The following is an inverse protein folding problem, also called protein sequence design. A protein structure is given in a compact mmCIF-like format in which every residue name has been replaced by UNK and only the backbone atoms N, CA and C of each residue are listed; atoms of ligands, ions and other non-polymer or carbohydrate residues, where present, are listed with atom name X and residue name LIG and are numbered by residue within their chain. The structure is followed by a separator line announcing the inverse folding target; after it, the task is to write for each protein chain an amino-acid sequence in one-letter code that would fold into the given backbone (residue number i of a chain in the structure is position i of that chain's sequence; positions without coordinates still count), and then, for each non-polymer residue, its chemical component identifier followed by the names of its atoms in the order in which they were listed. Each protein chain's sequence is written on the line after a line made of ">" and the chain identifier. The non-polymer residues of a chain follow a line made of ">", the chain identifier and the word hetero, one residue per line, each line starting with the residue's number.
data_IF_601490609519
#
_entry.id   IF_601490609519
#
_cell.length_a   1.000
_cell.length_b   1.000
_cell.length_c   1.000
_cell.angle_alpha   90.00
_cell.angle_beta   90.00
_cell.angle_gamma   90.00
#
_symmetry.space_group_name_H-M   'P 1'
#
loop_
_entity.id
_entity.type
_entity.pdbx_description
1 polymer ?
#
# COMPACT_ATOMS: atom_id res chain seq x y z
N UNK A 1 -25.29 0.15 2.12
CA UNK A 1 -25.49 -1.40 2.18
C UNK A 1 -24.49 -1.72 3.39
N UNK A 2 -24.09 -3.17 3.15
CA UNK A 2 -22.97 -3.66 3.28
C UNK A 2 -21.72 -3.97 2.39
N UNK A 3 -20.23 -3.66 2.79
CA UNK A 3 -19.60 -4.53 1.76
C UNK A 3 -19.85 -5.61 1.48
N UNK A 4 -19.75 -6.02 -0.01
CA UNK A 4 -20.02 -7.14 -0.56
C UNK A 4 -18.61 -7.58 -1.16
N UNK A 5 -17.84 -9.00 -0.56
CA UNK A 5 -16.81 -9.04 -0.61
C UNK A 5 -16.02 -9.60 -2.02
N UNK A 6 -17.28 -10.02 -2.19
CA UNK A 6 -17.05 -11.18 -3.93
C UNK A 6 -17.44 -10.53 -4.71
N UNK A 7 -18.33 -9.27 -4.83
CA UNK A 7 -18.53 -7.99 -5.65
C UNK A 7 -17.30 -7.37 -6.10
N UNK A 8 -16.70 -6.93 -5.04
CA UNK A 8 -15.26 -6.57 -4.47
C UNK A 8 -14.47 -6.59 -5.45
N UNK A 9 -14.37 -8.62 -5.37
CA UNK A 9 -12.87 -8.96 -6.01
C UNK A 9 -13.70 -8.99 -7.76
N UNK A 10 -14.70 -9.32 -7.83
CA UNK A 10 -15.07 -9.80 -9.04
C UNK A 10 -15.06 -8.21 -9.88
N UNK A 11 -15.74 -7.00 -9.50
CA UNK A 11 -15.45 -6.06 -10.18
C UNK A 11 -13.77 -5.03 -10.47
N UNK A 12 -12.97 -5.57 -9.55
CA UNK A 12 -11.43 -5.45 -9.44
C UNK A 12 -11.08 -6.25 -10.61
N UNK A 13 -11.25 -7.45 -10.76
CA UNK A 13 -11.08 -8.62 -11.99
C UNK A 13 -11.44 -7.87 -13.38
N UNK A 14 -12.57 -7.53 -13.15
CA UNK A 14 -13.30 -6.48 -14.19
C UNK A 14 -12.60 -5.73 -14.71
N UNK A 15 -12.29 -4.96 -14.10
CA UNK A 15 -11.99 -3.47 -14.42
C UNK A 15 -10.24 -3.82 -14.59
N UNK A 16 -9.73 -4.50 -14.14
CA UNK A 16 -8.15 -5.08 -14.96
C UNK A 16 -8.17 -5.77 -16.29
N UNK A 17 -9.27 -6.60 -16.13
CA UNK A 17 -9.74 -6.97 -17.81
C UNK A 17 -10.09 -6.61 -18.70
N UNK A 18 -10.74 -5.31 -18.57
CA UNK A 18 -11.21 -4.35 -19.67
C UNK A 18 -10.16 -3.28 -19.51
N UNK A 19 -8.98 -2.94 -18.96
CA UNK A 19 -7.93 -1.77 -19.06
C UNK A 19 -6.95 -2.37 -19.33
N UNK A 20 -6.46 -4.52 -19.93
CA UNK A 20 -5.18 -4.81 -19.33
C UNK A 20 -3.96 -4.32 -20.23
N UNK A 21 -4.15 -3.65 -21.12
CA UNK A 21 -2.91 -3.41 -22.15
C UNK A 21 -2.69 -2.03 -21.17
N UNK A 22 -3.56 -1.20 -21.12
CA UNK A 22 -2.97 0.00 -20.42
C UNK A 22 -2.33 -0.10 -18.92
N UNK A 23 -3.28 -0.92 -18.55
CA UNK A 23 -2.79 -1.33 -16.78
C UNK A 23 -1.44 -2.01 -16.90
N UNK A 24 -0.98 -3.38 -17.27
CA UNK A 24 0.05 -3.77 -17.82
C UNK A 24 1.42 -2.81 -18.29
N UNK A 25 1.03 -1.77 -18.71
CA UNK A 25 2.16 -0.97 -18.93
C UNK A 25 2.16 -0.17 -17.83
N UNK A 26 1.44 0.48 -17.41
CA UNK A 26 1.65 1.06 -15.83
C UNK A 26 2.07 0.55 -15.22
N UNK A 27 1.56 -1.01 -15.17
CA UNK A 27 2.61 -1.80 -14.06
C UNK A 27 3.77 -2.08 -14.16
N UNK A 28 4.15 -2.43 -15.46
CA UNK A 28 5.60 -2.56 -15.57
C UNK A 28 6.04 -1.47 -15.67
N UNK A 29 5.94 0.16 -15.95
CA UNK A 29 6.80 0.83 -15.88
C UNK A 29 6.53 1.73 -14.65
N UNK A 30 5.82 1.51 -13.51
CA UNK A 30 5.60 2.46 -12.36
C UNK A 30 6.05 1.61 -11.11
N UNK A 31 5.60 0.30 -11.41
CA UNK A 31 5.85 -0.78 -9.82
C UNK A 31 7.15 -1.79 -10.01
N UNK A 32 6.83 -2.68 -11.64
CA UNK A 32 7.96 -3.72 -12.03
C UNK A 32 9.47 -3.21 -11.79
N UNK A 33 9.79 -2.17 -12.87
CA UNK A 33 11.25 -1.40 -13.37
C UNK A 33 11.79 -0.80 -12.33
N UNK A 34 11.05 0.21 -11.79
CA UNK A 34 11.53 0.91 -10.69
C UNK A 34 11.95 -0.28 -9.09
N UNK A 35 10.81 -0.81 -8.52
CA UNK A 35 11.47 -1.96 -7.88
C UNK A 35 12.13 -3.20 -8.21
N UNK A 36 12.69 -3.22 -9.44
CA UNK A 36 14.09 -3.87 -10.23
C UNK A 36 14.94 -3.67 -9.78
N UNK A 37 15.15 -2.47 -10.47
CA UNK A 37 16.16 -1.23 -10.00
C UNK A 37 16.81 -1.18 -8.54
N UNK A 38 15.84 -0.52 -8.01
CA UNK A 38 16.01 -0.97 -6.17
C UNK A 38 16.53 -2.17 -6.00
N UNK A 39 16.23 -2.89 -6.00
CA UNK A 39 16.52 -4.36 -6.10
C UNK A 39 17.70 -4.76 -6.52
N UNK A 40 18.29 -4.60 -7.55
CA UNK A 40 19.51 -4.79 -8.26
C UNK A 40 20.50 -4.02 -7.93
N UNK A 41 20.29 -2.70 -7.56
CA UNK A 41 21.26 -1.49 -6.91
C UNK A 41 21.86 -1.00 -5.67
N UNK A 42 20.52 -1.33 -5.00
CA UNK A 42 20.43 -0.94 -3.36
C UNK A 42 21.36 -2.31 -3.01
N UNK A 43 22.04 -1.89 -1.49
CA UNK A 43 22.80 -2.85 -1.22
C UNK A 43 22.18 -3.81 -0.24
N UNK A 44 22.26 -4.74 -0.07
CA UNK A 44 21.75 -5.95 0.91
C UNK A 44 21.82 -4.93 2.28
N UNK A 45 20.94 -5.03 3.04
CA UNK A 45 20.68 -4.10 4.58
C UNK A 45 21.16 -5.37 5.63
N UNK A 46 21.15 -6.40 5.38
CA UNK A 46 22.01 -7.34 6.22
C UNK A 46 20.56 -7.86 7.36
N UNK A 47 19.55 -7.22 7.45
CA UNK A 47 18.77 -6.65 8.13
C UNK A 47 18.11 -8.44 8.27
N UNK A 48 18.08 -9.31 6.82
CA UNK A 48 17.61 -10.78 6.91
C UNK A 48 18.22 -11.04 7.82
N UNK A 49 19.34 -11.36 7.87
CA UNK A 49 20.71 -12.36 8.46
C UNK A 49 20.73 -11.70 9.75
N UNK A 50 20.84 -10.61 10.13
CA UNK A 50 20.79 -9.67 11.71
C UNK A 50 19.61 -10.68 12.33
N UNK A 51 18.07 -10.55 11.51
CA UNK A 51 17.21 -11.19 12.32
C UNK A 51 17.19 -12.74 12.04
N UNK A 52 17.58 -13.49 11.83
CA UNK A 52 18.07 -15.09 11.54
C UNK A 52 19.15 -14.79 12.53
N UNK A 53 20.14 -14.60 13.39
CA UNK A 53 21.02 -14.66 14.02
C UNK A 53 20.39 -14.93 15.32
N UNK A 54 19.59 -14.41 15.65
CA UNK A 54 18.82 -14.46 16.81
C UNK A 54 19.57 -13.53 17.61
N UNK A 55 20.13 -12.49 17.13
CA UNK A 55 20.72 -10.55 17.56
C UNK A 55 19.34 -10.20 17.84
N UNK A 56 19.23 -10.50 19.77
CA UNK A 56 18.36 -9.74 20.55
C UNK A 56 18.57 -8.27 20.84
N UNK A 57 19.78 -8.22 20.57
CA UNK A 57 19.99 -6.67 20.14
C UNK A 57 19.40 -5.69 19.07
N UNK A 58 18.27 -5.57 19.76
CA UNK A 58 17.48 -4.14 19.13
C UNK A 58 17.80 -3.48 18.86
N UNK A 59 18.78 -2.33 19.15
CA UNK A 59 19.53 -1.52 19.22
C UNK A 59 20.77 -1.84 18.08
N UNK A 60 21.12 -2.53 17.97
CA UNK A 60 21.97 -3.18 16.93
C UNK A 60 21.17 -3.40 15.56
N UNK A 61 20.19 -3.86 15.35
CA UNK A 61 19.34 -3.92 14.18
C UNK A 61 18.56 -2.58 14.04
N UNK A 62 18.06 -1.93 14.69
CA UNK A 62 17.80 -0.61 14.57
C UNK A 62 18.84 0.62 13.97
N UNK A 63 20.05 0.69 14.55
CA UNK A 63 21.47 1.18 13.94
C UNK A 63 21.59 0.96 12.40
N UNK A 64 21.73 -0.23 11.82
CA UNK A 64 21.95 -1.01 10.58
C UNK A 64 20.65 -0.34 9.75
N UNK A 65 19.48 -0.20 10.15
CA UNK A 65 18.33 0.26 9.62
C UNK A 65 18.63 1.85 9.45
N UNK A 66 18.95 2.39 10.40
CA UNK A 66 18.53 3.79 10.59
C UNK A 66 20.16 4.04 9.80
N UNK A 67 21.14 3.48 9.21
CA UNK A 67 22.38 4.10 8.41
C UNK A 67 21.69 3.85 7.25
N UNK A 68 21.06 2.62 6.73
CA UNK A 68 20.45 2.25 5.27
C UNK A 68 19.82 3.60 5.27
N UNK A 69 18.64 4.15 5.78
CA UNK A 69 18.21 5.13 5.95
C UNK A 69 18.40 6.41 5.47
N UNK A 70 19.74 6.85 6.67
CA UNK A 70 20.54 7.90 6.27
C UNK A 70 21.11 8.14 4.98
N UNK A 71 21.64 6.94 4.42
CA UNK A 71 22.33 6.99 2.74
C UNK A 71 21.32 6.88 2.16
N UNK A 72 19.99 5.86 1.81
CA UNK A 72 19.44 6.07 0.88
C UNK A 72 18.01 6.30 0.41
N UNK A 73 18.13 7.41 1.57
CA UNK A 73 16.25 8.09 1.65
C UNK A 73 16.02 8.89 0.40
N UNK A 74 17.12 8.87 -0.27
CA UNK A 74 16.48 9.57 -1.64
C UNK A 74 16.19 8.87 -2.77
N UNK A 75 17.00 7.27 -2.73
CA UNK A 75 16.24 6.65 -3.66
C UNK A 75 15.12 5.82 -3.00
N UNK A 76 14.92 5.81 -1.83
CA UNK A 76 13.50 5.71 -1.37
C UNK A 76 12.53 6.73 -1.78
N UNK A 77 12.94 7.97 -1.00
CA UNK A 77 11.79 8.97 -1.89
C UNK A 77 11.67 8.96 -2.98
N UNK A 78 12.72 8.55 -4.56
CA UNK A 78 12.54 8.75 -5.76
C UNK A 78 11.64 7.68 -6.34
N UNK A 79 11.93 6.40 -5.62
CA UNK A 79 10.73 5.04 -5.78
C UNK A 79 9.32 5.33 -5.22
N UNK A 80 9.46 6.02 -4.17
CA UNK A 80 7.91 5.82 -3.70
C UNK A 80 7.24 6.99 -4.11
N UNK A 81 8.09 8.52 -5.31
CA UNK A 81 7.90 9.08 -5.74
C UNK A 81 6.71 8.61 -7.36
N UNK A 82 7.77 7.86 -8.04
CA UNK A 82 7.66 7.03 -9.04
C UNK A 82 6.18 6.03 -8.65
N UNK A 83 6.14 5.36 -7.57
CA UNK A 83 5.40 4.23 -7.17
C UNK A 83 3.83 4.99 -7.09
N UNK A 84 3.72 6.08 -6.39
CA UNK A 84 2.68 6.95 -6.68
C UNK A 84 1.74 8.12 -7.79
N UNK A 85 3.08 8.21 -8.00
CA UNK A 85 2.30 8.59 -9.35
C UNK A 85 1.97 7.16 -10.58
N UNK A 86 2.16 6.33 -10.70
CA UNK A 86 1.69 4.71 -11.11
C UNK A 86 0.47 4.12 -10.09
N UNK A 87 0.25 4.57 -8.40
CA UNK A 87 -0.75 4.29 -7.95
C UNK A 87 -1.62 5.14 -8.76
N UNK A 88 -1.48 6.60 -8.78
CA UNK A 88 -2.75 7.35 -8.89
C UNK A 88 -3.39 7.21 -10.67
N UNK A 89 -2.43 6.90 -11.12
CA UNK A 89 -2.40 6.44 -13.11
C UNK A 89 -3.24 5.08 -12.83
N UNK A 90 -2.45 4.36 -12.23
CA UNK A 90 -3.13 3.12 -12.23
C UNK A 90 -5.26 3.22 -12.18
N UNK A 91 -5.42 4.35 -10.26
CA UNK A 91 -6.58 4.17 -10.13
C UNK A 91 -7.73 5.32 -11.10
N UNK A 92 -6.64 6.23 -11.55
CA UNK A 92 -7.74 6.84 -13.02
C UNK A 92 -7.80 6.03 -13.92
N UNK A 93 -6.99 4.98 -14.56
CA UNK A 93 -7.60 4.02 -15.32
C UNK A 93 -8.35 3.36 -15.37
N UNK A 94 -8.65 2.50 -13.78
CA UNK A 94 -9.31 1.79 -13.36
C UNK A 94 -10.82 1.95 -13.11
N UNK A 95 -10.90 3.39 -12.58
CA UNK A 95 -11.93 3.92 -11.56
C UNK A 95 -12.69 4.85 -12.28
N UNK A 96 -12.21 5.90 -14.13
CA UNK A 96 -12.38 6.63 -14.80
C UNK A 96 -13.44 5.81 -16.00
N UNK A 97 -14.96 6.08 -15.65
CA UNK A 97 -16.14 5.58 -17.13
C UNK A 97 -15.57 6.35 -18.34
N UNK A 98 -14.49 7.54 -18.38
CA UNK A 98 -14.21 8.21 -19.41
C UNK A 98 -13.12 7.23 -19.73
N UNK A 99 -12.53 6.35 -19.73
CA UNK A 99 -11.12 5.57 -20.32
C UNK A 99 -10.43 6.40 -20.57
N UNK A 100 -9.64 7.40 -19.73
CA UNK A 100 -8.64 7.86 -20.07
C UNK A 100 -7.48 7.29 -20.90
N UNK A 101 -6.69 8.20 -21.54
CA UNK A 101 -5.50 7.73 -22.09
C UNK A 101 -4.14 7.27 -21.42
N UNK A 102 -3.13 6.81 -21.46
CA UNK A 102 -2.04 6.62 -20.70
C UNK A 102 -1.49 7.86 -20.33
N UNK A 103 -1.49 9.16 -21.38
CA UNK A 103 -0.94 10.35 -21.16
C UNK A 103 -1.98 11.04 -20.19
N UNK A 104 -3.02 10.95 -20.02
CA UNK A 104 -4.00 11.66 -19.83
C UNK A 104 -3.95 10.93 -18.02
N UNK A 105 -3.71 9.46 -18.19
CA UNK A 105 -3.60 9.11 -16.40
C UNK A 105 -2.26 9.43 -15.92
N UNK A 106 -1.13 9.65 -16.39
CA UNK A 106 -0.04 10.08 -16.36
C UNK A 106 -0.15 11.49 -15.72
N UNK A 107 -0.15 12.28 -16.39
CA UNK A 107 -0.51 13.86 -16.43
C UNK A 107 -1.45 14.21 -14.76
N UNK A 108 -2.69 12.78 -14.83
CA UNK A 108 -3.29 12.88 -13.16
C UNK A 108 -2.55 13.14 -12.23
N UNK A 109 -1.75 11.50 -12.70
CA UNK A 109 -0.60 11.40 -11.28
C UNK A 109 0.27 12.48 -11.02
N UNK A 110 1.03 12.77 -12.08
CA UNK A 110 1.78 13.79 -11.67
C UNK A 110 1.27 15.02 -11.06
N UNK A 111 0.09 15.76 -11.55
CA UNK A 111 -1.36 16.46 -10.90
C UNK A 111 -1.30 16.59 -9.53
N UNK A 112 -1.87 15.34 -9.04
CA UNK A 112 -2.59 15.14 -7.73
C UNK A 112 -0.82 14.79 -7.06
N UNK A 113 -0.04 14.20 -7.54
CA UNK A 113 1.22 13.84 -6.36
C UNK A 113 1.30 14.72 -4.97
N UNK A 114 1.11 16.02 -5.52
CA UNK A 114 1.23 16.66 -3.95
C UNK A 114 -0.09 16.42 -2.83
N UNK A 115 -0.88 16.33 -3.39
CA UNK A 115 -2.48 15.93 -2.33
C UNK A 115 -2.06 14.75 -2.17
N UNK A 116 -1.53 13.82 -2.92
CA UNK A 116 -1.15 12.50 -2.02
C UNK A 116 -0.39 12.34 -1.71
N UNK A 117 0.77 12.93 -1.41
CA UNK A 117 2.26 12.67 -0.30
C UNK A 117 1.48 13.64 0.58
N UNK A 118 0.69 14.63 0.79
CA UNK A 118 0.65 15.40 1.59
C UNK A 118 -0.55 14.43 2.58
N UNK A 119 -1.39 13.89 1.67
CA UNK A 119 -2.30 12.77 2.25
C UNK A 119 -1.32 11.61 2.88
N UNK A 120 -0.62 10.81 2.41
CA UNK A 120 0.27 10.07 3.10
C UNK A 120 0.93 10.07 4.17
N UNK A 121 1.71 11.75 4.09
CA UNK A 121 2.24 11.76 5.60
C UNK A 121 1.14 12.51 6.49
N UNK A 122 0.15 12.61 6.36
CA UNK A 122 -1.06 13.11 7.58
C UNK A 122 -1.43 11.74 7.63
N UNK A 123 -1.57 10.77 7.08
CA UNK A 123 -1.80 9.71 7.43
C UNK A 123 -1.07 8.87 8.43
N UNK A 124 0.42 8.77 7.72
CA UNK A 124 1.40 8.27 8.47
C UNK A 124 1.86 8.61 9.74
N UNK A 125 1.56 9.93 9.80
CA UNK A 125 1.86 10.86 11.61
C UNK A 125 0.24 10.31 12.28
N UNK A 126 -0.68 10.08 11.43
CA UNK A 126 -2.06 9.42 12.38
C UNK A 126 -1.62 8.08 12.62
N UNK A 127 -1.13 7.36 11.87
CA UNK A 127 -0.64 5.60 12.00
C UNK A 127 0.30 5.41 13.19
N UNK A 128 1.06 6.69 13.15
CA UNK A 128 2.34 6.54 14.13
C UNK A 128 2.75 7.13 15.20
N UNK A 129 1.45 8.12 15.38
CA UNK A 129 0.91 8.97 17.04
C UNK A 129 0.87 8.02 17.68
N UNK A 130 -0.55 7.16 17.81
CA UNK A 130 -0.32 6.12 18.74
C UNK A 130 0.96 5.38 19.41
N UNK A 131 1.77 4.62 18.69
CA UNK A 131 2.75 4.17 18.88
C UNK A 131 3.89 4.97 19.56
N UNK A 132 4.02 5.91 18.87
CA UNK A 132 5.15 7.21 19.72
C UNK A 132 4.67 7.31 20.82
N UNK A 133 3.14 7.75 21.05
CA UNK A 133 2.60 7.99 22.79
C UNK A 133 3.02 6.89 23.72
N UNK A 134 2.04 5.98 22.81
CA UNK A 134 2.68 4.46 23.60
C UNK A 134 4.16 4.00 24.23
N UNK A 135 5.12 4.14 23.13
CA UNK A 135 6.64 4.18 23.75
C UNK A 135 7.02 5.60 24.91
N UNK A 136 6.56 6.48 23.92
CA UNK A 136 7.20 7.58 24.94
C UNK A 136 6.65 7.54 26.52
N UNK A 137 5.36 7.11 26.80
CA UNK A 137 4.83 7.15 28.25
C UNK A 137 5.34 5.96 28.77
N UNK A 138 5.36 4.33 28.08
CA UNK A 138 6.31 3.50 28.60
C UNK A 138 7.57 3.83 28.78
N UNK A 139 8.73 4.83 27.84
CA UNK A 139 9.85 5.08 28.68
C UNK A 139 9.94 5.92 29.88
N UNK A 140 8.94 7.00 29.96
CA UNK A 140 8.69 8.06 31.42
C UNK A 140 8.34 6.81 32.48
N UNK A 141 7.98 5.38 32.50
CA UNK A 141 7.29 5.06 33.71
C UNK A 141 9.02 4.32 33.77
N UNK A 142 9.74 3.90 33.20
CA UNK A 142 11.26 3.11 33.45
C UNK A 142 10.82 1.93 33.01
N UNK A 143 10.10 1.20 32.94
CA UNK A 143 9.18 -0.17 32.87
C UNK A 143 9.34 -0.73 31.37
N UNK A 144 9.97 -1.61 30.81
CA UNK A 144 9.67 -2.31 29.91
C UNK A 144 8.65 -2.95 29.75
N UNK A 145 7.83 -3.64 30.86
CA UNK A 145 6.44 -4.33 30.56
C UNK A 145 5.54 -3.56 30.50
N UNK A 146 5.81 -2.10 30.49
CA UNK A 146 4.62 -1.38 30.65
C UNK A 146 4.40 -0.49 29.23
N UNK A 147 6.05 -0.41 28.98
CA UNK A 147 6.13 0.31 27.29
C UNK A 147 5.84 -1.10 26.08
N UNK A 148 5.70 -2.45 26.42
CA UNK A 148 5.39 -3.29 25.73
C UNK A 148 3.84 -3.51 26.18
N UNK A 149 3.15 -3.31 27.29
CA UNK A 149 1.74 -3.38 27.03
C UNK A 149 1.15 -2.63 26.45
N UNK A 150 1.48 -1.14 26.38
CA UNK A 150 0.91 0.11 25.87
C UNK A 150 1.10 0.14 24.56
N UNK A 151 2.49 -0.47 23.92
CA UNK A 151 2.54 -0.87 22.32
C UNK A 151 1.61 -1.80 21.68
N UNK A 152 1.33 -3.00 22.63
CA UNK A 152 0.36 -4.36 22.07
C UNK A 152 -1.18 -3.60 22.12
N UNK A 153 -1.31 -2.46 23.23
CA UNK A 153 -2.73 -1.40 22.48
C UNK A 153 -2.91 -1.01 22.24
N UNK A 154 -1.69 -0.27 21.07
CA UNK A 154 -1.69 0.64 20.17
C UNK A 154 -2.38 -0.01 18.61
N UNK A 155 -1.71 -0.91 18.83
CA UNK A 155 -1.86 -2.14 17.73
C UNK A 155 -3.32 -2.18 16.98
N UNK A 156 -4.21 -2.18 18.09
CA UNK A 156 -5.79 -2.30 16.90
C UNK A 156 -6.32 -0.96 17.10
N UNK A 157 -5.52 0.52 17.39
CA UNK A 157 -5.54 1.58 16.83
C UNK A 157 -5.26 1.81 15.53
N UNK A 158 -4.19 1.79 15.07
CA UNK A 158 -3.48 1.28 14.10
C UNK A 158 -3.92 0.58 13.07
N UNK A 159 -4.71 -0.36 13.24
CA UNK A 159 -5.82 -1.41 12.49
C UNK A 159 -6.53 -0.18 11.93
N UNK A 160 -7.53 0.03 13.08
CA UNK A 160 -8.21 0.97 12.62
C UNK A 160 -8.19 1.91 11.87
N UNK A 161 -7.29 2.99 12.27
CA UNK A 161 -6.88 4.06 11.75
C UNK A 161 -6.50 4.04 9.98
N UNK A 162 -5.20 2.65 9.96
CA UNK A 162 -5.14 2.00 8.45
C UNK A 162 -6.40 1.65 7.83
N UNK A 163 -7.27 0.79 8.30
CA UNK A 163 -8.65 0.51 7.67
C UNK A 163 -9.84 2.07 7.06
N UNK A 164 -9.76 2.75 8.29
CA UNK A 164 -9.96 4.22 7.91
C UNK A 164 -9.55 5.20 6.85
N UNK A 165 -8.42 4.98 6.81
CA UNK A 165 -7.52 5.87 5.45
C UNK A 165 -7.18 5.16 4.28
N UNK A 166 -7.51 3.48 4.09
CA UNK A 166 -7.29 2.80 2.86
C UNK A 166 -7.98 3.45 2.13
N UNK A 167 -8.86 4.19 1.56
CA UNK A 167 -9.39 4.75 1.00
C UNK A 167 -8.94 5.38 0.07
N UNK A 168 -7.95 6.46 0.87
CA UNK A 168 -7.58 7.62 0.53
C UNK A 168 -6.84 8.10 -0.81
N UNK A 169 -6.05 6.70 -1.45
CA UNK A 169 -5.22 7.33 -2.46
C UNK A 169 -6.35 6.84 -3.56
N UNK A 170 -7.79 6.04 -3.87
CA UNK A 170 -9.13 6.45 -4.54
C UNK A 170 -9.97 7.77 -4.22
N UNK A 171 -10.21 8.27 -3.08
CA UNK A 171 -10.21 9.84 -3.16
C UNK A 171 -9.61 10.83 -3.78
N UNK A 172 -8.38 10.92 -3.54
CA UNK A 172 -7.08 11.27 -4.52
C UNK A 172 -7.50 11.45 -5.77
N UNK A 173 -7.11 10.18 -6.27
CA UNK A 173 -7.16 9.60 -7.63
C UNK A 173 -8.70 9.81 -8.66
N UNK A 174 -9.90 9.47 -8.34
CA UNK A 174 -11.30 8.38 -8.65
C UNK A 174 -11.86 10.07 -8.46
N UNK A 175 -12.10 10.75 -7.11
CA UNK A 175 -13.08 11.08 -6.77
C UNK A 175 -11.97 12.81 -7.28
N UNK A 176 -11.00 13.07 -7.63
CA UNK A 176 -9.91 14.33 -7.73
C UNK A 176 -9.81 15.36 -6.78
N UNK A 177 -10.25 14.86 -5.61
CA UNK A 177 -9.65 15.55 -4.12
C UNK A 177 -8.47 15.91 -4.51
N UNK A 178 -7.76 17.41 -4.63
CA UNK A 178 -6.96 18.40 -4.42
C UNK A 178 -6.45 18.47 -3.33
N UNK A 179 -7.45 18.41 -2.08
CA UNK A 179 -6.76 18.66 -0.64
C UNK A 179 -6.88 17.75 0.02
N UNK A 180 -5.45 17.18 0.60
CA UNK A 180 -5.52 16.14 1.70
C UNK A 180 -6.12 15.47 2.66
N UNK A 181 -6.26 16.79 3.54
CA UNK A 181 -7.14 16.54 4.59
C UNK A 181 -8.71 16.38 4.17
N UNK A 182 -9.31 17.13 2.91
CA UNK A 182 -10.34 16.38 2.34
C UNK A 182 -10.74 15.19 1.93
N UNK A 183 -9.68 15.00 1.43
CA UNK A 183 -9.16 13.13 1.25
C UNK A 183 -9.43 12.41 1.93
N UNK A 184 -8.49 12.20 3.29
CA UNK A 184 -8.63 11.33 4.59
C UNK A 184 -9.59 11.42 5.11
N UNK A 185 -11.00 12.96 5.25
CA UNK A 185 -12.12 12.84 5.74
C UNK A 185 -12.61 12.07 4.80
N UNK A 186 -12.77 12.34 3.35
CA UNK A 186 -13.65 11.91 2.76
C UNK A 186 -13.54 9.44 3.05
N UNK A 187 -12.45 9.28 2.70
CA UNK A 187 -11.70 8.21 3.19
C UNK A 187 -12.55 7.97 4.52
N UNK A 188 -12.64 8.03 5.52
CA UNK A 188 -13.40 7.84 6.62
C UNK A 188 -14.41 8.28 6.63
N UNK A 189 -15.00 8.90 5.89
CA UNK A 189 -16.60 9.06 5.98
C UNK A 189 -17.18 7.49 5.02
N UNK A 190 -16.34 7.33 4.08
CA UNK A 190 -16.68 5.84 2.84
C UNK A 190 -16.53 4.28 3.79
N UNK A 191 -15.61 4.57 4.92
CA UNK A 191 -15.27 3.17 5.03
C UNK A 191 -16.19 3.33 6.89
N UNK A 192 -16.68 4.34 7.25
CA UNK A 192 -17.54 3.92 8.17
C UNK A 192 -17.97 2.97 9.04
N UNK A 193 -18.90 2.36 7.96
CA UNK A 193 -20.39 1.45 8.16
C UNK A 193 -19.45 0.01 8.26
N UNK A 194 -18.05 -0.05 7.28
CA UNK A 194 -17.61 -1.39 6.88
C UNK A 194 -16.61 -1.51 7.52
N UNK A 195 -15.92 -1.13 8.30
CA UNK A 195 -14.48 -1.00 8.92
C UNK A 195 -13.83 -2.80 8.94
N UNK A 196 -14.75 -3.30 9.53
CA UNK A 196 -14.67 -4.47 10.37
C UNK A 196 -14.30 -5.80 8.81
N UNK A 197 -15.13 -5.52 7.49
CA UNK A 197 -15.47 -5.79 6.99
C UNK A 197 -14.18 -6.00 5.50
N UNK A 198 -13.84 -4.75 5.86
CA UNK A 198 -12.65 -3.76 4.67
C UNK A 198 -11.58 -4.67 5.73
N UNK A 199 -11.38 -4.72 7.26
CA UNK A 199 -10.04 -5.32 7.61
C UNK A 199 -10.66 -6.70 7.26
N UNK A 200 -11.19 -7.85 7.08
CA UNK A 200 -10.97 -9.08 7.04
C UNK A 200 -10.66 -9.27 5.73
N UNK A 201 -11.71 -8.04 4.69
CA UNK A 201 -11.25 -8.64 3.37
C UNK A 201 -9.78 -7.99 2.92
N UNK A 202 -9.45 -6.95 3.54
CA UNK A 202 -7.82 -6.72 3.51
C UNK A 202 -6.50 -7.64 3.97
N UNK A 203 -7.07 -8.20 4.70
CA UNK A 203 -6.01 -9.09 5.83
C UNK A 203 -6.12 -10.57 5.27
N UNK A 204 -7.35 -10.95 4.05
CA UNK A 204 -7.56 -12.50 3.75
C UNK A 204 -6.97 -12.10 2.36
N UNK A 205 -6.77 -11.00 1.26
CA UNK A 205 -6.13 -11.00 0.51
C UNK A 205 -4.18 -10.66 0.78
N UNK A 206 -4.02 -10.24 1.78
CA UNK A 206 -2.52 -10.24 2.14
C UNK A 206 -2.47 -11.19 2.55
N UNK A 207 -3.02 -12.17 3.64
CA UNK A 207 -2.28 -13.16 3.95
C UNK A 207 -2.47 -14.09 2.67
N UNK A 208 -3.57 -14.28 1.19
CA UNK A 208 -3.15 -15.53 0.28
C UNK A 208 -2.14 -14.64 -0.61
N UNK A 209 -1.70 -13.68 -0.28
CA UNK A 209 -0.45 -12.89 -1.30
C UNK A 209 0.87 -13.31 -0.90
N UNK A 210 0.66 -13.28 0.53
CA UNK A 210 2.00 -13.41 1.08
C UNK A 210 2.48 -14.70 0.86
N UNK A 211 1.23 -16.14 1.34
CA UNK A 211 1.59 -17.35 1.07
C UNK A 211 2.40 -17.64 -0.36
N UNK A 212 1.42 -17.02 -1.15
CA UNK A 212 1.59 -17.12 -2.86
C UNK A 212 3.20 -16.82 -2.83
N UNK A 213 3.17 -15.55 -2.58
CA UNK A 213 4.53 -14.87 -2.50
C UNK A 213 6.02 -15.62 -1.70
N UNK A 214 5.78 -16.12 -0.97
CA UNK A 214 6.66 -16.89 -0.03
C UNK A 214 7.05 -18.26 -0.99
N UNK A 215 5.83 -19.11 -1.34
CA UNK A 215 5.92 -20.38 -1.97
C UNK A 215 6.59 -19.96 -3.17
N UNK A 216 6.46 -18.98 -4.29
CA UNK A 216 7.06 -18.97 -5.29
C UNK A 216 8.68 -18.78 -4.89
N UNK A 217 8.79 -17.46 -3.80
CA UNK A 217 9.96 -17.33 -3.96
C UNK A 217 11.15 -18.35 -3.51
N UNK A 218 10.52 -19.34 -2.95
CA UNK A 218 10.87 -20.51 -1.81
C UNK A 218 11.07 -21.35 -3.13
N UNK A 219 10.07 -21.78 -4.07
CA UNK A 219 10.46 -22.50 -5.11
C UNK A 219 11.79 -21.68 -6.38
N UNK A 220 11.38 -20.58 -6.56
CA UNK A 220 12.29 -19.82 -7.55
C UNK A 220 13.76 -19.72 -7.19
N UNK A 221 14.02 -19.53 -5.22
CA UNK A 221 15.16 -19.68 -4.70
C UNK A 221 15.93 -21.05 -4.97
N UNK A 222 15.21 -22.00 -4.68
CA UNK A 222 16.16 -23.02 -4.53
C UNK A 222 16.47 -23.51 -5.81
N UNK A 223 15.88 -23.38 -6.88
CA UNK A 223 16.03 -23.83 -8.44
C UNK A 223 16.72 -23.02 -8.85
N UNK A 224 17.47 -21.87 -8.73
CA UNK A 224 18.05 -20.63 -8.60
C UNK A 224 19.60 -20.75 -7.76
N UNK A 225 19.32 -21.98 -7.03
CA UNK A 225 20.61 -21.88 -5.90
C UNK A 225 21.40 -22.84 -6.38
N UNK A 226 20.75 -23.61 -7.31
CA UNK A 226 21.55 -24.54 -7.85
C UNK A 226 22.17 -24.08 -9.14
N UNK A 227 22.42 -22.93 -9.46
CA UNK A 227 22.62 -22.41 -10.92
C UNK A 227 23.87 -21.51 -10.37
N UNK A 228 23.92 -21.48 -9.40
CA UNK A 228 24.68 -20.08 -8.53
C UNK A 228 24.19 -19.14 -7.84
N UNK A 229 24.95 -18.73 -6.88
CA UNK A 229 24.46 -17.35 -6.15
C UNK A 229 24.06 -16.05 -6.92
N UNK A 230 25.37 -15.80 -7.30
CA UNK A 230 24.74 -14.75 -8.72
C UNK A 230 23.13 -14.62 -9.44
N UNK A 231 23.11 -15.71 -10.22
CA UNK A 231 22.07 -16.08 -10.88
C UNK A 231 20.65 -16.03 -9.78
N UNK A 232 20.92 -16.62 -8.56
CA UNK A 232 19.88 -16.54 -7.90
C UNK A 232 19.48 -15.22 -7.35
N UNK A 233 20.12 -14.14 -6.63
CA UNK A 233 20.04 -13.24 -6.25
C UNK A 233 18.85 -12.33 -7.57
N UNK A 234 20.14 -12.12 -9.02
CA UNK A 234 19.27 -12.14 -9.88
C UNK A 234 17.82 -12.34 -10.32
N UNK A 235 17.73 -13.74 -10.11
CA UNK A 235 16.29 -14.15 -10.73
C UNK A 235 15.32 -13.69 -9.48
N UNK A 236 15.80 -13.83 -7.92
CA UNK A 236 15.03 -13.52 -6.81
C UNK A 236 14.63 -12.08 -6.75
N UNK A 237 15.64 -10.78 -7.25
CA UNK A 237 15.35 -9.39 -7.64
C UNK A 237 13.81 -9.30 -8.38
N UNK A 238 13.92 -10.29 -9.80
CA UNK A 238 13.31 -10.34 -10.70
C UNK A 238 11.98 -10.89 -10.47
N UNK A 239 12.15 -11.74 -9.50
CA UNK A 239 10.50 -12.24 -8.96
C UNK A 239 10.14 -11.60 -8.13
N UNK A 240 11.00 -10.92 -6.48
CA UNK A 240 10.23 -9.27 -6.06
C UNK A 240 9.45 -8.48 -7.07
N UNK A 241 10.47 -8.05 -7.98
CA UNK A 241 9.84 -7.02 -8.53
C UNK A 241 8.63 -7.31 -9.56
N UNK A 242 8.13 -8.79 -9.70
CA UNK A 242 7.31 -9.06 -10.62
C UNK A 242 6.46 -9.25 -9.45
N UNK A 243 6.46 -10.09 -8.46
CA UNK A 243 5.40 -10.22 -7.07
C UNK A 243 5.01 -8.90 -6.55
N UNK A 244 5.82 -7.49 -6.47
CA UNK A 244 5.17 -6.27 -6.33
C UNK A 244 4.68 -5.32 -6.99
N UNK A 245 4.64 -5.82 -8.54
CA UNK A 245 4.33 -5.49 -9.53
C UNK A 245 2.48 -6.09 -9.75
N UNK A 246 2.51 -7.27 -9.61
CA UNK A 246 1.56 -7.66 -9.08
C UNK A 246 0.49 -7.14 -8.05
N UNK A 247 1.14 -7.72 -7.35
CA UNK A 247 0.48 -7.18 -5.76
C UNK A 247 -0.34 -5.64 -6.04
N UNK A 248 0.82 -4.46 -6.40
CA UNK A 248 -0.15 -3.08 -7.05
C UNK A 248 -1.28 -3.03 -7.51
N UNK A 249 -0.74 -3.96 -8.43
CA UNK A 249 -1.93 -3.67 -9.82
C UNK A 249 -3.61 -4.68 -9.02
N UNK A 250 -3.42 -5.53 -8.56
CA UNK A 250 -4.50 -6.22 -7.70
C UNK A 250 -4.86 -5.20 -6.32
N UNK A 251 -3.67 -4.87 -5.74
CA UNK A 251 -4.32 -3.60 -4.53
C UNK A 251 -5.20 -2.24 -5.70
N UNK A 252 -4.48 -1.79 -6.46
CA UNK A 252 -5.14 -0.28 -6.50
C UNK A 252 -6.76 -0.76 -7.72
N UNK A 253 -6.97 -2.09 -8.08
CA UNK A 253 -7.94 -2.24 -8.75
C UNK A 253 -8.80 -3.25 -7.52
N UNK A 254 -8.84 -3.50 -6.55
CA UNK A 254 -9.43 -3.62 -5.27
C UNK A 254 -9.97 -2.27 -4.26
N UNK A 255 -9.24 -1.76 -4.18
CA UNK A 255 -9.09 -0.52 -4.18
C UNK A 255 -10.20 0.37 -4.65
N UNK A 256 -9.65 0.55 -5.98
CA UNK A 256 -11.01 1.18 -6.66
C UNK A 256 -12.42 0.84 -6.85
N UNK A 257 -12.13 -0.72 -7.00
CA UNK A 257 -13.73 -1.61 -7.09
C UNK A 257 -14.60 -1.15 -5.49
N UNK A 258 -13.67 -1.52 -4.30
CA UNK A 258 -14.36 -0.96 -3.08
C UNK A 258 -14.66 0.71 -2.81
N UNK A 259 -14.12 1.36 -3.62
CA UNK A 259 -14.53 2.84 -3.49
C UNK A 259 -15.75 3.13 -4.47
N UNK A 260 -15.88 2.83 -5.37
CA UNK A 260 -17.13 2.49 -5.99
C UNK A 260 -18.26 2.26 -5.16
N UNK A 261 -18.39 0.96 -4.75
CA UNK A 261 -19.02 0.27 -4.11
C UNK A 261 -19.52 1.23 -3.10
N UNK A 262 -18.37 1.86 -2.20
CA UNK A 262 -18.90 2.59 -1.12
C UNK A 262 -19.13 3.55 -1.66
N UNK A 263 -18.88 4.57 -2.73
CA UNK A 263 -19.12 5.76 -2.68
C UNK A 263 -20.63 5.69 -3.38
N UNK A 264 -21.19 4.56 -4.46
CA UNK A 264 -22.63 4.40 -4.91
C UNK A 264 -23.35 4.17 -3.68
N UNK A 265 -22.95 3.90 -2.37
CA UNK A 265 -24.26 3.69 -1.62
C UNK A 265 -23.89 4.85 -0.76
N UNK A 266 -23.15 5.62 -0.94
CA UNK A 266 -23.27 7.15 -0.07
C UNK A 266 -24.54 8.29 -0.39
N UNK A 267 -24.02 8.09 -2.15
CA UNK A 267 -25.28 8.68 -3.27
C UNK A 267 -26.46 8.60 -2.80
N UNK A 268 -26.74 7.03 -2.81
CA UNK A 268 -28.24 6.86 -2.11
C UNK A 268 -28.87 7.15 -0.90
N UNK A 269 -27.89 7.65 -0.30
CA UNK A 269 -28.19 8.19 1.45
C UNK A 269 -28.54 9.48 1.25
N UNK A 270 -28.74 10.26 0.50
CA UNK A 270 -29.16 11.25 0.75
C UNK A 270 -30.79 11.31 -0.44
N UNK A 271 -31.72 11.46 0.79
CA UNK A 271 -33.02 12.10 0.11
C UNK A 271 -33.07 12.45 -1.13
N UNK A 272 -33.32 12.26 -1.93
CA UNK A 272 -33.96 13.68 -2.86
C UNK A 272 -35.00 14.21 -1.88
N UNK A 273 -34.68 15.53 -1.48
CA UNK A 273 -35.63 16.57 -1.39
C UNK A 273 -36.34 16.79 -2.78
N UNK A 274 -37.91 16.41 -2.46
CA UNK A 274 -38.31 16.90 -3.61
C UNK A 274 -38.34 18.08 -4.06
N UNK A 275 -38.87 18.02 -5.77
CA UNK A 275 -38.62 18.93 -6.60
C UNK A 275 -39.67 18.58 -7.45
N UNK A 276 -41.30 18.82 -7.44
CA UNK A 276 -42.27 19.09 -8.36
C UNK A 276 -42.41 18.06 -9.36
#
# INVERSE_FOLDING_TARGET
>A
MKLDLSAAWDGAMAMIRANREVVLVLTGVFFFLPYLAFSLFLPDTGIAEASAANETDMDAIAAIVMEFYAEFWWALLLLALIQAIGGIASLAVLGDNARPTVGDAIRRGVTLLPTQIGAQIVAALAIFAPIMLASGIGAATGSPAIAGLLTLIALPILIYIAVKLSLTSPAVAIDQLRNPLTALARSWRLTRRNSFRLFFFFLLLIVAFVVASTVLNLIIGLVLALLGEELQLIGLAISGALINAIFSLIAYAVLASVHQQLAGQAGTSVPRAGGE
#
